data_IF_375388280734
#
_entry.id   IF_375388280734
#
_cell.length_a   1.000
_cell.length_b   1.000
_cell.length_c   1.000
_cell.angle_alpha   90.00
_cell.angle_beta   90.00
_cell.angle_gamma   90.00
#
_symmetry.space_group_name_H-M   'P 1'
#
loop_
_entity.id
_entity.type
_entity.pdbx_description
1 polymer ?
#
# COMPACT_ATOMS: atom_id res chain seq x y z
N UNK A 1 -40.67 74.12 -2.52
CA UNK A 1 -40.92 72.63 -3.93
C UNK A 1 -39.39 72.17 -3.52
N UNK A 2 -39.36 71.50 -2.35
CA UNK A 2 -38.23 70.54 -2.15
C UNK A 2 -38.32 69.20 -2.86
N UNK A 3 -36.85 68.78 -3.80
CA UNK A 3 -36.37 67.84 -4.34
C UNK A 3 -35.95 66.69 -3.28
N UNK A 4 -36.58 66.03 -2.48
CA UNK A 4 -35.45 64.68 -2.21
C UNK A 4 -35.06 64.00 -3.21
N UNK A 5 -33.50 63.57 -3.27
CA UNK A 5 -32.97 62.84 -4.15
C UNK A 5 -32.62 61.41 -3.22
N UNK A 6 -33.10 60.38 -3.43
CA UNK A 6 -33.15 58.86 -2.93
C UNK A 6 -32.26 58.52 -3.14
N UNK A 7 -30.81 58.27 -2.57
CA UNK A 7 -29.48 57.55 -3.09
C UNK A 7 -30.02 56.09 -2.85
N UNK A 8 -29.89 54.89 -3.78
CA UNK A 8 -30.18 53.89 -3.35
C UNK A 8 -28.69 53.46 -3.55
N UNK A 9 -28.06 53.06 -2.18
CA UNK A 9 -26.70 52.23 -2.14
C UNK A 9 -26.51 50.57 -2.06
N UNK A 10 -26.64 50.24 -3.47
CA UNK A 10 -26.57 48.71 -3.82
C UNK A 10 -25.51 47.95 -3.26
N UNK A 11 -25.95 47.21 -1.93
CA UNK A 11 -24.73 46.51 -1.30
C UNK A 11 -24.52 45.58 -2.48
N UNK A 12 -23.35 45.10 -2.56
CA UNK A 12 -23.13 43.86 -3.23
C UNK A 12 -22.40 43.07 -2.34
N UNK A 13 -23.63 42.12 -1.99
CA UNK A 13 -22.99 41.05 -1.23
C UNK A 13 -21.63 40.18 -2.38
N UNK A 14 -20.63 40.34 -1.62
CA UNK A 14 -19.41 39.64 -2.93
C UNK A 14 -19.96 37.98 -1.52
N UNK A 15 -20.08 37.13 -2.61
CA UNK A 15 -20.84 35.97 -1.89
C UNK A 15 -19.07 35.12 -1.85
N UNK A 16 -17.71 35.15 -1.33
CA UNK A 16 -17.19 34.50 -1.33
C UNK A 16 -17.50 32.55 -0.93
N UNK A 17 -17.61 31.99 -2.37
CA UNK A 17 -18.00 30.59 -2.26
C UNK A 17 -16.96 29.78 -0.91
N UNK A 18 -16.78 29.62 0.29
CA UNK A 18 -16.02 28.90 0.71
C UNK A 18 -15.30 27.91 0.04
N UNK A 19 -14.42 27.87 0.00
CA UNK A 19 -14.46 26.71 -1.24
C UNK A 19 -14.03 25.37 -0.18
N UNK A 20 -15.13 24.26 -0.07
CA UNK A 20 -14.18 23.25 1.13
C UNK A 20 -12.98 22.55 0.44
N UNK A 21 -12.39 23.08 1.80
CA UNK A 21 -10.89 21.89 1.61
C UNK A 21 -10.94 20.68 1.12
N UNK A 22 -10.24 19.91 0.59
CA UNK A 22 -10.27 18.81 0.27
C UNK A 22 -10.20 17.92 1.42
N UNK A 23 -10.60 17.01 2.13
CA UNK A 23 -10.44 16.21 3.47
C UNK A 23 -9.01 15.90 3.22
N UNK A 24 -8.23 15.69 4.78
CA UNK A 24 -6.94 15.51 5.15
C UNK A 24 -6.48 14.25 4.68
N UNK A 25 -6.86 13.79 3.53
CA UNK A 25 -6.82 12.24 3.31
C UNK A 25 -5.78 12.15 1.88
N UNK A 26 -4.74 10.98 2.41
CA UNK A 26 -4.08 10.23 1.31
C UNK A 26 -4.69 9.34 0.22
N UNK A 27 -5.97 8.81 0.76
CA UNK A 27 -6.58 7.71 0.23
C UNK A 27 -7.80 8.27 -0.70
N UNK A 28 -7.28 7.80 -1.96
CA UNK A 28 -7.87 8.24 -3.36
C UNK A 28 -9.32 8.07 -3.61
N UNK A 29 -9.79 6.90 -2.57
CA UNK A 29 -11.19 6.44 -2.85
C UNK A 29 -12.14 7.45 -1.74
N UNK A 30 -11.37 8.28 -0.89
CA UNK A 30 -12.26 9.02 -0.10
C UNK A 30 -12.24 10.61 -0.70
N UNK A 31 -11.70 10.68 -1.96
CA UNK A 31 -12.19 11.94 -2.64
C UNK A 31 -12.72 11.99 -3.96
N UNK A 32 -13.29 13.14 -4.05
CA UNK A 32 -13.95 13.31 -4.98
C UNK A 32 -13.43 13.66 -6.39
N UNK A 33 -14.06 13.19 -7.61
CA UNK A 33 -13.14 13.92 -8.53
C UNK A 33 -12.83 14.84 -9.11
N UNK A 34 -13.12 16.02 -8.25
CA UNK A 34 -12.80 17.37 -8.13
C UNK A 34 -11.68 17.44 -7.48
N UNK A 35 -11.27 16.83 -6.51
CA UNK A 35 -10.56 17.22 -5.29
C UNK A 35 -9.58 16.50 -5.63
N UNK A 36 -9.64 15.43 -6.38
CA UNK A 36 -8.51 14.30 -7.24
C UNK A 36 -8.07 15.39 -7.94
N UNK A 37 -8.46 15.99 -8.74
CA UNK A 37 -8.40 16.59 -10.04
C UNK A 37 -7.71 17.99 -9.52
N UNK A 38 -7.97 18.50 -8.53
CA UNK A 38 -6.95 19.92 -8.02
C UNK A 38 -6.26 19.87 -7.24
N UNK A 39 -5.90 18.46 -6.46
CA UNK A 39 -4.81 17.95 -6.08
C UNK A 39 -3.51 17.20 -6.56
N UNK A 40 -4.07 16.55 -7.72
CA UNK A 40 -3.03 16.46 -9.25
C UNK A 40 -2.42 17.67 -9.32
N UNK A 41 -3.09 18.73 -9.77
CA UNK A 41 -2.83 19.85 -10.34
C UNK A 41 -1.83 20.88 -9.23
N UNK A 42 -2.24 20.63 -8.02
CA UNK A 42 -1.23 21.32 -7.38
C UNK A 42 0.16 20.40 -6.56
N UNK A 43 0.16 19.18 -7.62
CA UNK A 43 1.69 18.36 -7.64
C UNK A 43 1.28 17.23 -6.99
N UNK A 44 0.28 16.84 -6.37
CA UNK A 44 -0.05 15.25 -6.32
C UNK A 44 0.55 14.26 -7.20
N UNK A 45 1.45 14.48 -7.58
CA UNK A 45 1.52 13.19 -9.00
C UNK A 45 2.09 11.74 -8.93
N UNK A 46 2.58 11.72 -7.60
CA UNK A 46 2.59 10.49 -7.58
C UNK A 46 1.52 9.22 -7.13
N UNK A 47 1.21 8.05 -7.52
CA UNK A 47 0.28 7.15 -6.87
C UNK A 47 0.90 6.22 -6.56
N UNK A 48 0.51 5.62 -5.30
CA UNK A 48 0.99 4.38 -4.57
C UNK A 48 0.08 3.19 -5.12
N UNK A 49 0.09 2.44 -5.25
CA UNK A 49 -0.28 1.21 -5.56
C UNK A 49 -0.11 -0.08 -4.66
N UNK A 50 -1.53 0.14 -3.73
CA UNK A 50 -0.94 -1.07 -2.64
C UNK A 50 -1.35 -2.47 -2.98
N UNK A 51 -0.88 -3.20 -3.46
CA UNK A 51 -0.77 -5.06 -3.77
C UNK A 51 -0.56 -5.71 -2.34
N UNK A 52 -1.88 -6.07 -1.51
CA UNK A 52 -1.59 -7.15 -0.78
C UNK A 52 -1.97 -8.72 -0.72
N UNK A 53 -3.46 -9.48 -0.90
CA UNK A 53 -3.72 -10.70 -0.75
C UNK A 53 -4.47 -10.86 0.58
N UNK A 54 -5.46 -12.18 -0.07
CA UNK A 54 -6.23 -12.71 0.89
C UNK A 54 -5.70 -14.36 1.08
N UNK A 55 -4.79 -14.69 2.12
CA UNK A 55 -4.47 -16.21 2.50
C UNK A 55 -4.17 -16.39 4.06
N UNK A 56 -3.98 -17.60 4.46
CA UNK A 56 -3.93 -18.38 5.15
C UNK A 56 -3.31 -17.42 6.10
N UNK A 57 -2.63 -17.02 7.12
CA UNK A 57 -1.80 -16.74 8.35
C UNK A 57 -1.65 -17.72 9.68
N UNK A 58 -1.92 -18.79 9.55
CA UNK A 58 -2.30 -19.61 10.86
C UNK A 58 -3.04 -19.51 11.37
N UNK A 59 -3.36 -19.96 12.74
CA UNK A 59 -4.69 -20.18 13.20
C UNK A 59 -4.99 -18.83 14.14
N UNK A 60 -4.03 -18.02 13.92
CA UNK A 60 -3.91 -16.55 15.12
C UNK A 60 -3.87 -15.52 14.26
N UNK A 61 -3.94 -14.94 12.42
CA UNK A 61 -4.12 -14.04 12.19
C UNK A 61 -4.83 -13.91 11.26
N UNK A 62 -5.89 -12.87 11.02
CA UNK A 62 -6.65 -13.05 9.67
C UNK A 62 -6.26 -12.92 8.35
N UNK A 63 -7.24 -13.64 7.33
CA UNK A 63 -7.00 -14.15 5.93
C UNK A 63 -6.41 -12.59 5.27
N UNK A 64 -7.05 -11.04 5.60
CA UNK A 64 -6.56 -10.05 5.15
C UNK A 64 -4.94 -9.27 5.53
N UNK A 65 -4.32 -10.18 6.30
CA UNK A 65 -2.95 -9.02 6.55
C UNK A 65 -2.35 -8.56 5.93
N UNK A 66 -1.95 -9.18 4.70
CA UNK A 66 -1.49 -8.50 3.42
C UNK A 66 -1.99 -7.15 3.04
N UNK A 67 -3.68 -7.33 2.99
CA UNK A 67 -4.24 -6.60 2.45
C UNK A 67 -4.41 -5.00 3.66
N UNK A 68 -4.05 -5.43 4.65
CA UNK A 68 -4.60 -4.30 5.90
C UNK A 68 -2.80 -4.07 6.18
N UNK A 69 -1.99 -4.66 5.98
CA UNK A 69 -0.61 -4.42 6.18
C UNK A 69 0.04 -2.92 4.92
N UNK A 70 -0.25 -3.57 3.94
CA UNK A 70 0.14 -2.42 2.96
C UNK A 70 -0.81 -1.09 2.31
N UNK A 71 -2.31 -1.48 3.00
CA UNK A 71 -3.03 -0.28 3.38
C UNK A 71 -2.65 0.91 4.15
N UNK A 72 -1.89 0.47 5.86
CA UNK A 72 -1.67 0.98 6.73
C UNK A 72 -0.41 2.04 6.23
N UNK A 73 0.86 0.61 5.91
CA UNK A 73 2.12 1.53 5.13
C UNK A 73 2.27 2.23 4.08
N UNK A 74 0.93 1.97 3.67
CA UNK A 74 1.33 2.99 2.06
C UNK A 74 1.01 4.55 2.70
N UNK A 75 0.14 4.30 3.40
CA UNK A 75 -0.62 5.89 4.13
C UNK A 75 0.68 6.67 4.74
N UNK A 76 1.59 5.90 5.43
CA UNK A 76 2.70 6.57 6.71
C UNK A 76 3.60 7.40 5.25
N UNK A 77 4.14 6.23 4.18
CA UNK A 77 4.56 6.41 3.04
C UNK A 77 4.45 7.30 2.29
N UNK A 78 3.20 7.57 1.87
CA UNK A 78 2.42 8.55 1.29
C UNK A 78 3.07 10.00 1.98
N UNK A 79 2.14 9.95 3.20
CA UNK A 79 2.30 11.11 3.94
C UNK A 79 3.70 11.74 4.02
N UNK A 80 4.53 10.09 4.27
CA UNK A 80 6.05 11.35 4.51
C UNK A 80 6.72 12.13 3.28
N UNK A 81 6.07 10.90 1.66
CA UNK A 81 6.24 11.44 0.64
C UNK A 81 6.15 12.91 0.23
N UNK A 82 5.08 13.47 0.83
CA UNK A 82 3.93 14.60 0.89
C UNK A 82 3.80 14.89 -0.94
N UNK A 83 4.04 14.21 -1.81
CA UNK A 83 3.42 14.75 -3.10
C UNK A 83 2.76 13.30 -3.56
N UNK A 84 2.35 11.78 -2.79
CA UNK A 84 1.87 10.47 -3.20
C UNK A 84 0.33 10.86 -2.75
N UNK A 85 -0.49 10.09 -4.02
CA UNK A 85 -2.01 9.66 -3.19
C UNK A 85 -1.63 8.19 -3.24
N UNK A 86 -2.84 7.34 -2.40
CA UNK A 86 -2.47 5.86 -2.21
C UNK A 86 -4.05 5.51 -3.05
N UNK A 87 -3.48 4.73 -3.79
CA UNK A 87 -4.94 3.92 -4.61
C UNK A 87 -5.82 2.63 -3.84
N UNK A 88 -6.76 2.18 -4.17
CA UNK A 88 -7.13 1.18 -3.53
C UNK A 88 -7.00 0.34 -3.28
N UNK A 89 -6.75 -0.80 -2.61
CA UNK A 89 -5.58 -1.76 -2.45
C UNK A 89 -6.51 -3.32 -3.36
N UNK A 90 -5.59 -3.78 -4.22
CA UNK A 90 -5.78 -5.40 -5.06
C UNK A 90 -5.59 -6.28 -4.35
N UNK A 91 -6.06 -6.71 -3.77
CA UNK A 91 -6.67 -8.01 -2.77
C UNK A 91 -7.17 -9.07 -3.49
N UNK A 92 -7.06 -9.51 -5.01
CA UNK A 92 -7.02 -10.37 -5.53
C UNK A 92 -5.53 -10.41 -6.29
N UNK A 93 -4.78 -11.68 -5.75
CA UNK A 93 -3.19 -11.86 -6.64
C UNK A 93 -3.24 -13.15 -6.36
N UNK A 94 -2.12 -14.01 -7.09
CA UNK A 94 -1.69 -15.26 -7.20
C UNK A 94 -1.27 -15.73 -5.63
N UNK A 95 -2.17 -16.65 -5.76
CA UNK A 95 -1.84 -17.53 -4.13
C UNK A 95 -1.37 -18.83 -4.31
N UNK A 96 -1.13 -19.30 -5.32
CA UNK A 96 -1.23 -21.19 -5.89
C UNK A 96 -2.18 -21.53 -6.42
N UNK A 97 -2.56 -22.77 -7.12
CA UNK A 97 -3.39 -23.63 -7.68
C UNK A 97 -4.42 -23.70 -7.01
N UNK A 98 -5.70 -23.42 -8.43
CA UNK A 98 -7.24 -24.46 -7.73
C UNK A 98 -7.20 -25.79 -7.79
N UNK A 99 -6.72 -26.82 -8.88
CA UNK A 99 -6.93 -27.86 -9.13
C UNK A 99 -5.79 -28.35 -9.78
N UNK A 100 -5.06 -29.21 -8.38
CA UNK A 100 -5.48 -29.78 -7.34
C UNK A 100 -4.76 -28.23 -6.36
N UNK A 101 -5.20 -27.87 -5.29
CA UNK A 101 -4.53 -26.93 -4.17
C UNK A 101 -3.23 -27.14 -4.05
N UNK A 102 -2.77 -26.17 -4.29
CA UNK A 102 -0.85 -26.06 -3.76
C UNK A 102 -0.54 -24.46 -2.70
N UNK A 103 0.17 -24.55 -2.39
CA UNK A 103 0.43 -23.23 -1.33
C UNK A 103 -0.34 -23.11 -0.62
N UNK A 104 -0.86 -21.82 -0.32
CA UNK A 104 -1.79 -21.09 0.45
C UNK A 104 -3.38 -21.94 0.56
N UNK A 105 -3.54 -22.19 -0.96
CA UNK A 105 -4.86 -22.55 -1.45
C UNK A 105 -5.20 -23.70 -0.91
N UNK A 106 -4.25 -24.64 -0.14
CA UNK A 106 -4.76 -25.96 0.47
C UNK A 106 -5.39 -25.41 2.07
N UNK A 107 -5.74 -24.13 2.27
CA UNK A 107 -6.47 -23.33 3.62
C UNK A 107 -7.63 -23.05 3.19
N UNK A 108 -9.02 -23.11 3.46
CA UNK A 108 -10.03 -21.98 3.67
C UNK A 108 -9.91 -20.29 3.82
N UNK A 109 -10.31 -20.02 2.27
CA UNK A 109 -10.44 -18.59 2.94
C UNK A 109 -9.78 -18.36 1.81
N UNK A 110 -8.42 -18.40 1.54
CA UNK A 110 -7.76 -18.02 0.43
C UNK A 110 -8.15 -17.79 -0.77
N UNK A 111 -7.76 -16.70 -1.47
CA UNK A 111 -8.29 -16.28 -2.72
C UNK A 111 -7.19 -16.09 -3.63
N UNK A 112 -7.24 -16.34 -5.00
CA UNK A 112 -6.27 -16.25 -6.18
C UNK A 112 -6.75 -15.82 -7.46
N UNK A 113 -5.89 -15.69 -8.12
CA UNK A 113 -6.21 -15.18 -9.72
C UNK A 113 -5.17 -15.68 -10.35
N UNK A 114 -5.07 -15.81 -11.24
CA UNK A 114 -4.37 -16.39 -11.99
C UNK A 114 -3.27 -15.06 -12.93
N UNK A 115 -1.56 -15.57 -12.75
CA UNK A 115 -0.54 -14.75 -13.27
C UNK A 115 -0.96 -13.49 -14.42
N UNK A 116 -1.33 -13.99 -15.08
CA UNK A 116 -2.17 -13.12 -16.62
C UNK A 116 -3.37 -12.04 -16.13
N UNK A 117 -4.03 -12.59 -15.31
CA UNK A 117 -5.39 -11.65 -15.04
C UNK A 117 -5.11 -10.78 -13.90
N UNK A 118 -3.62 -10.67 -13.07
CA UNK A 118 -3.22 -10.12 -12.07
C UNK A 118 -2.28 -8.90 -12.68
N UNK A 119 -1.77 -9.18 -14.09
CA UNK A 119 -0.63 -8.71 -14.49
C UNK A 119 -1.80 -7.16 -15.09
N UNK A 120 -2.70 -8.21 -15.94
CA UNK A 120 -3.42 -7.30 -16.58
C UNK A 120 -4.17 -5.84 -15.57
N UNK A 121 -4.77 -6.43 -14.60
CA UNK A 121 -5.28 -5.77 -13.71
C UNK A 121 -4.40 -4.18 -12.61
N UNK A 122 -2.79 -5.00 -12.61
CA UNK A 122 -1.94 -3.51 -12.65
C UNK A 122 -2.08 -2.88 -13.93
N UNK A 123 -1.65 -3.48 -14.92
CA UNK A 123 -1.61 -2.40 -16.35
C UNK A 123 -2.92 -1.76 -16.10
N UNK A 124 -4.30 -1.80 -16.33
CA UNK A 124 -5.36 -1.72 -16.29
C UNK A 124 -5.58 -0.36 -15.44
N UNK A 125 -5.23 -0.12 -14.17
CA UNK A 125 -4.64 0.45 -12.93
C UNK A 125 -4.30 1.51 -13.11
N UNK A 126 -2.32 1.42 -13.82
CA UNK A 126 -1.95 2.09 -13.83
C UNK A 126 -2.24 2.85 -14.97
N UNK A 127 -2.81 2.30 -16.27
CA UNK A 127 -2.95 3.29 -17.51
C UNK A 127 -4.38 4.23 -16.74
N UNK A 128 -4.93 3.99 -16.14
CA UNK A 128 -6.09 4.35 -15.46
C UNK A 128 -5.52 5.90 -14.93
N UNK A 129 -4.58 5.76 -13.97
CA UNK A 129 -3.89 6.93 -13.10
C UNK A 129 -3.10 7.56 -13.96
N UNK A 130 -2.17 7.22 -15.24
CA UNK A 130 -1.80 7.95 -16.18
C UNK A 130 -2.61 8.78 -16.75
N UNK A 131 -3.50 8.56 -17.26
CA UNK A 131 -5.05 9.47 -17.58
C UNK A 131 -5.86 10.46 -16.84
N UNK A 132 -5.35 9.91 -15.29
CA UNK A 132 -6.04 11.10 -14.21
C UNK A 132 -4.90 11.85 -14.04
N UNK A 133 -3.38 12.11 -15.03
CA UNK A 133 -2.75 12.60 -14.81
C UNK A 133 -1.54 12.61 -13.66
N UNK A 134 -2.07 11.68 -12.70
CA UNK A 134 -0.36 11.19 -12.48
C UNK A 134 0.76 10.78 -13.50
N UNK A 135 1.86 11.14 -12.86
CA UNK A 135 3.46 10.80 -13.53
C UNK A 135 4.39 9.42 -12.81
N UNK A 136 4.31 9.69 -11.50
CA UNK A 136 4.80 8.25 -11.13
C UNK A 136 3.58 7.53 -10.48
N UNK A 137 3.65 6.04 -11.07
CA UNK A 137 2.78 4.99 -10.57
C UNK A 137 3.76 4.23 -9.77
N UNK A 138 3.33 3.79 -8.76
CA UNK A 138 4.53 2.94 -7.95
C UNK A 138 3.41 1.77 -7.56
N UNK A 139 4.15 0.86 -7.99
CA UNK A 139 3.24 -0.52 -7.17
C UNK A 139 4.05 -1.31 -5.93
N UNK A 140 3.72 -1.49 -4.53
CA UNK A 140 3.55 -1.81 -3.55
C UNK A 140 3.43 -3.02 -3.79
N UNK A 141 3.97 -4.41 -3.55
CA UNK A 141 3.82 -5.36 -3.30
C UNK A 141 3.90 -6.22 -1.36
N UNK A 142 3.12 -6.83 -0.81
CA UNK A 142 2.98 -6.97 0.30
C UNK A 142 3.63 -8.74 0.42
N UNK A 143 3.16 -9.33 -0.92
CA UNK A 143 3.41 -10.72 -0.37
C UNK A 143 4.64 -11.25 -2.08
N UNK A 144 5.59 -12.41 -1.68
CA UNK A 144 6.37 -12.64 -2.18
C UNK A 144 6.16 -13.06 -3.63
N UNK A 145 4.86 -14.14 -3.84
CA UNK A 145 4.41 -14.60 -4.59
C UNK A 145 4.56 -13.81 -6.30
N UNK A 146 3.70 -12.89 -6.11
CA UNK A 146 3.94 -11.71 -7.42
C UNK A 146 5.02 -11.06 -7.88
N UNK A 147 5.63 -10.89 -6.76
CA UNK A 147 6.97 -9.29 -7.16
C UNK A 147 7.20 -9.61 -8.76
N UNK A 148 7.67 -10.72 -9.02
CA UNK A 148 8.33 -11.08 -10.34
C UNK A 148 7.16 -10.45 -11.61
N UNK A 149 5.69 -10.58 -11.12
CA UNK A 149 4.60 -9.98 -12.34
C UNK A 149 4.74 -8.76 -12.38
N UNK A 150 4.62 -8.29 -11.05
CA UNK A 150 4.82 -6.51 -10.06
C UNK A 150 5.65 -6.03 -11.32
N UNK A 151 7.13 -6.13 -11.06
CA UNK A 151 7.89 -5.87 -11.74
C UNK A 151 8.12 -6.52 -12.92
N UNK A 152 7.89 -6.97 -13.69
CA UNK A 152 7.72 -7.20 -15.00
C UNK A 152 6.48 -6.31 -15.92
N UNK A 153 5.45 -6.16 -15.80
CA UNK A 153 3.84 -4.85 -15.96
C UNK A 153 5.10 -3.52 -15.33
N UNK A 154 5.42 -3.20 -14.11
CA UNK A 154 6.56 -2.03 -14.08
C UNK A 154 6.71 -1.30 -15.27
N UNK A 155 7.94 -2.86 -15.78
CA UNK A 155 9.25 -2.61 -16.73
C UNK A 155 8.62 -2.32 -18.25
N UNK A 156 7.34 -3.27 -18.26
CA UNK A 156 6.90 -2.99 -19.71
C UNK A 156 6.30 -1.70 -20.03
N UNK A 157 5.31 -1.21 -18.51
CA UNK A 157 4.77 -0.22 -18.94
C UNK A 157 5.73 1.16 -18.58
N UNK A 158 6.92 1.52 -17.85
CA UNK A 158 7.90 2.37 -18.16
C UNK A 158 8.57 2.31 -19.48
N UNK A 159 8.60 1.19 -20.31
CA UNK A 159 9.32 1.62 -21.55
C UNK A 159 8.21 2.10 -22.13
N UNK A 160 7.08 1.63 -22.53
CA UNK A 160 5.79 1.70 -23.19
C UNK A 160 5.67 3.58 -23.37
N UNK A 161 6.04 4.19 -21.86
CA UNK A 161 5.63 5.40 -22.04
C UNK A 161 7.40 5.95 -21.81
N UNK A 162 8.25 5.88 -21.77
CA UNK A 162 9.43 6.57 -22.03
C UNK A 162 9.36 8.19 -22.60
N UNK A 163 9.00 7.95 -23.93
CA UNK A 163 8.54 9.61 -24.33
C UNK A 163 7.49 10.60 -23.98
N UNK A 164 6.77 9.88 -22.72
CA UNK A 164 5.30 10.69 -22.36
C UNK A 164 5.45 11.57 -20.69
N UNK A 165 7.07 11.46 -19.90
CA UNK A 165 7.20 11.69 -18.95
C UNK A 165 6.86 10.69 -17.52
N UNK A 166 5.89 9.86 -17.89
CA UNK A 166 5.18 9.00 -17.27
C UNK A 166 5.48 7.63 -16.53
N UNK A 167 5.69 7.30 -15.84
CA UNK A 167 6.64 6.33 -15.22
C UNK A 167 6.18 5.10 -14.35
N UNK A 168 6.43 4.02 -14.86
CA UNK A 168 5.58 3.27 -13.63
C UNK A 168 7.13 2.31 -12.40
N UNK A 169 6.96 2.21 -11.42
CA UNK A 169 7.79 1.58 -10.88
C UNK A 169 7.33 0.54 -10.09
N UNK A 170 8.12 -0.63 -9.87
CA UNK A 170 7.94 -1.59 -8.66
C UNK A 170 8.96 -1.81 -7.76
N UNK A 171 8.57 -1.25 -6.97
CA UNK A 171 9.72 -0.87 -5.45
C UNK A 171 9.60 -2.16 -4.71
N UNK A 172 10.73 -3.33 -5.00
CA UNK A 172 10.56 -4.79 -4.31
C UNK A 172 11.10 -4.23 -2.96
N UNK A 173 11.65 -2.89 -3.01
CA UNK A 173 13.07 -2.53 -1.34
C UNK A 173 11.46 -2.63 -0.44
N UNK A 174 10.11 -2.54 -0.36
CA UNK A 174 9.37 -2.81 0.39
C UNK A 174 9.11 -3.89 0.76
N UNK A 175 9.30 -5.39 -0.22
CA UNK A 175 9.27 -6.44 0.48
C UNK A 175 10.35 -6.73 0.85
N UNK A 176 11.47 -6.50 0.21
CA UNK A 176 13.01 -6.97 1.04
C UNK A 176 12.93 -6.60 2.37
N UNK A 177 12.69 -5.48 2.61
CA UNK A 177 12.28 -4.47 3.86
C UNK A 177 11.73 -5.61 5.10
N UNK A 178 10.21 -6.20 4.64
CA UNK A 178 9.70 -6.67 5.81
C UNK A 178 9.99 -7.90 5.84
N UNK A 179 10.47 -8.68 4.96
CA UNK A 179 10.90 -9.85 4.88
C UNK A 179 12.72 -10.06 5.54
N UNK A 180 13.85 -9.88 4.39
CA UNK A 180 14.80 -10.06 4.47
C UNK A 180 15.68 -9.21 5.32
N UNK A 181 14.93 -7.79 5.72
CA UNK A 181 15.58 -6.88 6.39
C UNK A 181 15.16 -7.04 7.53
N UNK A 182 14.34 -7.14 7.87
CA UNK A 182 13.64 -7.34 9.12
C UNK A 182 13.72 -8.63 9.63
N UNK A 183 14.05 -9.67 9.22
CA UNK A 183 14.61 -10.52 10.07
C UNK A 183 16.08 -10.69 10.34
N UNK A 184 16.61 -10.24 9.56
CA UNK A 184 18.30 -10.06 10.06
C UNK A 184 18.28 -9.02 11.14
N UNK A 185 17.45 -7.80 11.29
CA UNK A 185 17.22 -7.00 12.26
C UNK A 185 16.78 -7.92 13.67
N UNK A 186 15.51 -8.74 13.52
CA UNK A 186 15.38 -9.80 14.54
C UNK A 186 16.65 -10.81 14.91
N UNK A 187 17.10 -11.39 14.24
CA UNK A 187 18.42 -12.07 14.59
C UNK A 187 19.34 -11.06 15.11
N UNK A 188 19.86 -10.58 14.92
CA UNK A 188 20.64 -9.55 15.03
C UNK A 188 20.55 -9.17 16.97
N UNK A 189 19.23 -9.31 17.19
CA UNK A 189 18.78 -8.88 18.99
C UNK A 189 18.70 -10.17 19.63
N UNK A 190 18.94 -11.67 19.07
CA UNK A 190 18.88 -12.94 19.45
C UNK A 190 18.04 -13.46 19.26
N UNK A 191 16.98 -13.17 18.39
CA UNK A 191 15.73 -14.40 18.18
C UNK A 191 16.56 -15.05 16.99
N UNK A 192 16.04 -16.87 17.19
CA UNK A 192 16.52 -17.32 16.22
C UNK A 192 15.76 -17.26 14.87
N UNK A 193 16.52 -17.72 13.77
CA UNK A 193 15.97 -18.01 12.51
C UNK A 193 14.19 -18.72 12.37
N UNK A 194 14.89 -19.80 13.25
CA UNK A 194 13.54 -20.61 13.04
C UNK A 194 12.14 -20.06 14.11
N UNK A 195 12.78 -19.18 14.64
CA UNK A 195 11.45 -18.47 15.55
C UNK A 195 11.07 -16.94 14.82
N UNK A 196 11.67 -16.85 13.91
CA UNK A 196 11.31 -15.54 13.08
C UNK A 196 10.66 -15.81 12.11
N UNK A 197 11.07 -17.05 11.38
CA UNK A 197 10.48 -17.76 10.46
C UNK A 197 9.99 -16.77 9.28
N UNK A 198 9.11 -17.29 7.89
CA UNK A 198 9.00 -17.11 6.72
C UNK A 198 7.20 -16.70 6.50
N UNK A 199 6.71 -17.05 7.67
CA UNK A 199 5.69 -17.10 7.13
C UNK A 199 4.48 -17.09 8.68
N UNK A 200 3.91 -16.04 8.89
CA UNK A 200 2.98 -15.95 10.06
C UNK A 200 3.96 -16.40 11.63
N UNK A 201 5.52 -16.38 11.56
CA UNK A 201 6.24 -16.22 12.45
C UNK A 201 6.33 -15.03 13.35
N UNK A 202 7.32 -15.13 14.27
CA UNK A 202 7.76 -13.56 15.03
C UNK A 202 7.56 -12.53 14.12
N UNK A 203 8.44 -12.65 13.45
CA UNK A 203 8.49 -11.67 12.10
C UNK A 203 7.12 -10.61 12.08
N UNK A 204 6.47 -11.52 11.10
CA UNK A 204 5.23 -11.44 10.42
C UNK A 204 4.10 -10.65 11.62
N UNK A 205 4.05 -11.76 12.57
CA UNK A 205 3.12 -11.86 13.39
C UNK A 205 3.53 -10.39 14.32
N UNK A 206 4.49 -9.69 15.00
CA UNK A 206 4.86 -8.20 15.30
C UNK A 206 4.33 -7.43 14.67
N UNK A 207 4.88 -7.42 13.18
CA UNK A 207 4.20 -6.66 12.29
C UNK A 207 2.87 -6.35 12.01
N UNK A 208 1.92 -7.27 12.39
CA UNK A 208 0.80 -7.31 12.69
C UNK A 208 0.31 -6.88 14.09
N UNK A 209 0.87 -6.94 14.65
CA UNK A 209 0.60 -6.58 16.18
C UNK A 209 1.24 -5.45 16.26
N UNK A 210 1.65 -4.52 15.65
CA UNK A 210 2.06 -3.13 15.13
C UNK A 210 1.27 -2.28 14.38
N UNK A 211 0.85 -3.05 13.50
CA UNK A 211 -0.35 -2.14 12.43
C UNK A 211 -2.02 -2.13 12.92
N UNK A 212 -2.27 -3.06 13.12
CA UNK A 212 -3.50 -3.45 13.18
C UNK A 212 -3.50 -4.84 14.39
N UNK A 213 -3.53 -4.69 15.71
CA UNK A 213 -3.50 -5.84 16.31
C UNK A 213 -5.00 -6.71 16.88
N UNK A 214 -6.13 -6.01 15.89
CA UNK A 214 -7.65 -6.72 15.93
C UNK A 214 -7.30 -7.50 14.63
N UNK A 215 -6.71 -7.93 14.09
CA UNK A 215 -6.18 -9.03 13.13
C UNK A 215 -5.33 -9.70 14.39
N UNK A 216 -5.21 -9.72 15.17
CA UNK A 216 -4.48 -11.16 15.47
C UNK A 216 -5.04 -11.78 16.65
N UNK A 217 -5.19 -13.05 17.05
CA UNK A 217 -5.48 -13.84 18.37
C UNK A 217 -4.92 -13.82 19.18
N UNK A 218 -4.43 -12.88 20.27
CA UNK A 218 -3.24 -13.28 21.34
C UNK A 218 -3.37 -14.11 21.52
N UNK A 219 -4.67 -15.09 22.26
CA UNK A 219 -4.41 -16.25 22.85
C UNK A 219 -4.27 -17.42 21.67
N UNK A 220 -3.81 -17.53 20.83
CA UNK A 220 -3.41 -18.72 19.65
C UNK A 220 -1.97 -18.36 19.47
N UNK A 221 -1.46 -17.58 19.60
CA UNK A 221 0.22 -17.25 19.03
C UNK A 221 0.91 -18.68 20.02
N UNK A 222 0.94 -19.95 18.84
CA UNK A 222 1.71 -20.89 18.77
C UNK A 222 2.06 -21.07 17.44
N UNK A 223 3.27 -22.11 17.34
CA UNK A 223 3.32 -22.78 16.03
C UNK A 223 2.18 -23.86 15.94
N UNK A 224 2.27 -24.42 14.39
CA UNK A 224 1.00 -25.45 13.75
C UNK A 224 1.33 -24.96 12.23
N UNK A 225 -0.32 -25.81 11.98
CA UNK A 225 -0.37 -25.28 10.59
C UNK A 225 -0.64 -24.12 10.36
N UNK A 226 -0.09 -23.98 8.80
CA UNK A 226 0.38 -22.69 8.40
C UNK A 226 0.78 -21.47 8.84
N UNK A 227 1.92 -21.65 9.96
CA UNK A 227 2.76 -21.43 10.05
C UNK A 227 4.00 -21.99 10.19
N UNK A 228 5.38 -20.63 10.01
CA UNK A 228 6.87 -21.28 9.37
C UNK A 228 7.56 -20.01 10.10
N UNK A 229 7.32 -20.85 11.49
CA UNK A 229 8.31 -19.49 12.17
C UNK A 229 7.74 -19.86 13.83
N UNK A 230 7.89 -19.32 15.06
CA UNK A 230 6.68 -18.95 16.11
C UNK A 230 6.40 -18.13 16.94
N UNK A 231 5.53 -17.54 16.83
CA UNK A 231 4.90 -16.01 17.10
C UNK A 231 4.16 -16.07 18.79
N UNK A 232 5.36 -16.87 19.66
CA UNK A 232 4.84 -16.61 20.76
C UNK A 232 5.54 -15.29 21.10
N UNK A 233 6.49 -14.98 20.88
CA UNK A 233 7.31 -13.79 21.60
C UNK A 233 6.79 -12.79 20.79
N UNK A 234 6.13 -12.87 19.49
CA UNK A 234 5.10 -11.72 19.08
C UNK A 234 4.62 -10.57 19.77
N UNK A 235 5.48 -8.98 19.67
CA UNK A 235 5.19 -8.04 20.47
C UNK A 235 5.07 -6.86 19.69
N UNK A 236 4.37 -5.82 20.18
CA UNK A 236 4.08 -4.62 18.64
C UNK A 236 5.26 -4.15 18.98
N UNK A 237 6.61 -3.53 19.89
CA UNK A 237 7.43 -2.55 19.73
C UNK A 237 8.91 -3.68 18.95
N UNK A 238 8.15 -5.13 18.63
CA UNK A 238 9.35 -5.29 17.66
C UNK A 238 8.61 -5.21 16.42
N UNK A 239 7.49 -5.61 16.19
CA UNK A 239 6.45 -4.96 15.24
C UNK A 239 6.89 -3.11 14.50
N UNK A 240 6.77 -2.41 15.33
CA UNK A 240 7.40 -0.89 15.36
C UNK A 240 8.49 -0.87 14.59
N UNK A 241 9.34 -1.69 15.05
CA UNK A 241 10.76 -1.60 14.01
C UNK A 241 10.99 -1.71 13.01
N UNK A 242 10.00 -2.72 12.61
CA UNK A 242 9.89 -3.48 11.31
C UNK A 242 9.32 -2.27 10.32
N UNK A 243 7.75 -2.00 11.01
CA UNK A 243 7.33 -0.70 10.30
C UNK A 243 7.84 0.39 9.93
N UNK A 244 9.32 0.49 10.84
CA UNK A 244 9.73 1.97 10.68
C UNK A 244 11.25 2.21 9.40
N UNK A 245 11.49 0.81 9.87
CA UNK A 245 12.33 -0.01 8.77
C UNK A 245 12.08 -0.04 7.14
N UNK A 246 10.89 -0.67 7.14
CA UNK A 246 10.26 -0.94 5.94
C UNK A 246 9.58 0.56 5.64
N UNK A 247 9.49 1.25 5.74
CA UNK A 247 8.67 2.92 6.05
C UNK A 247 9.97 3.77 5.14
N UNK A 248 10.95 3.82 5.54
CA UNK A 248 12.05 4.42 5.62
C UNK A 248 12.40 3.96 4.30
N UNK A 249 12.80 2.59 4.10
CA UNK A 249 13.45 1.95 3.02
C UNK A 249 13.19 2.37 1.45
N UNK A 250 11.44 2.43 1.74
CA UNK A 250 10.45 2.30 0.57
C UNK A 250 10.49 4.01 0.36
N UNK A 251 10.67 4.86 1.14
CA UNK A 251 10.55 5.98 1.15
C UNK A 251 11.64 6.67 0.18
N UNK A 252 13.10 6.17 1.01
CA UNK A 252 14.36 6.49 0.21
C UNK A 252 14.24 6.09 -1.32
N UNK A 253 13.82 4.61 -1.36
CA UNK A 253 13.78 3.57 -3.28
C UNK A 253 12.94 5.09 -3.59
N UNK A 254 11.61 5.42 -3.26
CA UNK A 254 10.82 6.05 -4.00
C UNK A 254 11.71 7.36 -4.13
N UNK A 255 11.90 7.94 -3.60
CA UNK A 255 12.32 9.46 -4.03
C UNK A 255 13.65 9.50 -4.54
N UNK A 256 14.44 8.70 -4.67
CA UNK A 256 15.64 7.89 -5.54
C UNK A 256 14.88 7.82 -7.13
N UNK A 257 13.36 7.02 -7.35
CA UNK A 257 13.39 6.46 -8.61
C UNK A 257 12.71 7.57 -8.83
N UNK A 258 11.98 8.70 -8.47
CA UNK A 258 10.94 9.80 -9.07
C UNK A 258 12.34 10.73 -9.77
N UNK A 259 13.54 11.03 -8.65
CA UNK A 259 14.42 12.23 -8.76
C UNK A 259 15.49 11.99 -10.17
N UNK A 260 15.65 10.71 -10.76
CA UNK A 260 16.33 10.21 -11.76
C UNK A 260 15.85 10.09 -12.93
N UNK A 261 14.89 11.22 -13.45
CA UNK A 261 13.93 11.19 -14.58
C UNK A 261 14.41 12.73 -15.44
#
# INVERSE_FOLDING_TARGET
MLRTRLLLLAMLISTTAARALAPDSVFLEELTWTELRDLVKSGKTTIIVPIGGTEQNGPHMALGKHNRRVHLLSEKIARVLGNALVAPVIAYVPEGGVNPPTEHMRFPGTITVTDDVFEKVLESSARSFKLAGFRDIVFLGDHGGYQRDEKGVATRLDREWAATGVHAHAIEEYYRASEAEFSRLLESRGYGEEEVGTHAGLADTSLMLAVDPRLVRANRLQPGDGVHGDPRRSNPQLGQLGVDLIVTRTVDTIKKAVTRQ
#
